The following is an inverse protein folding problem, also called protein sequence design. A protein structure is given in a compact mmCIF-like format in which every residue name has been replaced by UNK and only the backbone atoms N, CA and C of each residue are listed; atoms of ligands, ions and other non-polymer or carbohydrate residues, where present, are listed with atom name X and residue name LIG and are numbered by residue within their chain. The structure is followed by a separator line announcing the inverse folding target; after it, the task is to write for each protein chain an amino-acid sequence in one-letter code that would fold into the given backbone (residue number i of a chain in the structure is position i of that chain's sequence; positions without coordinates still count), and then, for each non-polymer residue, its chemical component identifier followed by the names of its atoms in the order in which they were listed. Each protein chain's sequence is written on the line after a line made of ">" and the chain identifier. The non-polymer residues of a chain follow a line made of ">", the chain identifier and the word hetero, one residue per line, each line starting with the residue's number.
data_IF_209458707627
#
_entry.id   IF_209458707627
#
_cell.length_a   1.000
_cell.length_b   1.000
_cell.length_c   1.000
_cell.angle_alpha   90.00
_cell.angle_beta   90.00
_cell.angle_gamma   90.00
#
_symmetry.space_group_name_H-M   'P 1'
#
loop_
_entity.id
_entity.type
_entity.pdbx_description
1 polymer ?
#
# COMPACT_ATOMS: atom_id res chain seq x y z
N UNK A 1 66.63 -57.96 -4.27
CA UNK A 1 66.82 -56.40 -4.02
C UNK A 1 64.78 -56.39 -3.28
N UNK A 2 65.01 -56.72 -1.91
CA UNK A 2 64.65 -55.62 -0.68
C UNK A 2 63.48 -55.62 -0.17
N UNK A 3 62.72 -56.13 0.67
CA UNK A 3 61.49 -55.77 1.65
C UNK A 3 59.84 -55.72 0.82
N UNK A 4 59.59 -56.90 1.91
CA UNK A 4 58.26 -57.00 2.33
C UNK A 4 57.95 -55.90 3.39
N UNK A 5 56.55 -55.66 3.89
CA UNK A 5 55.31 -56.52 4.23
C UNK A 5 53.96 -55.44 4.19
N UNK A 6 52.56 -56.10 3.84
CA UNK A 6 51.43 -56.63 4.85
C UNK A 6 51.32 -54.85 6.07
N UNK A 7 50.06 -55.34 5.72
CA UNK A 7 48.57 -54.65 7.14
C UNK A 7 47.46 -54.76 6.18
N UNK A 8 46.54 -56.27 6.01
CA UNK A 8 45.68 -56.83 6.85
C UNK A 8 44.77 -55.69 7.72
N UNK A 9 43.20 -56.29 7.46
CA UNK A 9 42.34 -55.82 8.20
C UNK A 9 42.21 -56.13 9.25
N UNK A 10 40.90 -55.23 10.48
CA UNK A 10 40.03 -56.09 11.14
C UNK A 10 39.30 -54.91 12.48
N UNK A 11 37.92 -55.27 12.02
CA UNK A 11 36.85 -54.94 12.87
C UNK A 11 37.71 -54.87 14.45
N UNK A 12 36.87 -54.16 15.27
CA UNK A 12 36.33 -54.47 16.54
C UNK A 12 35.23 -53.43 17.25
N UNK A 13 33.91 -54.14 17.56
CA UNK A 13 33.37 -53.24 18.44
C UNK A 13 33.31 -53.81 19.99
N UNK A 14 33.07 -52.67 21.14
CA UNK A 14 32.53 -53.05 22.14
C UNK A 14 32.82 -51.60 23.09
N UNK A 15 31.52 -50.88 23.61
CA UNK A 15 30.77 -51.06 24.67
C UNK A 15 31.52 -50.15 25.75
N UNK A 16 30.43 -48.93 26.22
CA UNK A 16 30.48 -49.39 27.87
C UNK A 16 30.55 -47.96 28.55
N UNK A 17 29.93 -47.79 29.43
CA UNK A 17 29.90 -46.90 30.64
C UNK A 17 29.48 -45.41 30.47
N UNK A 18 28.55 -45.15 30.88
CA UNK A 18 27.55 -44.92 31.88
C UNK A 18 27.74 -43.34 33.24
N UNK A 19 27.17 -42.77 33.29
CA UNK A 19 26.69 -41.23 33.87
C UNK A 19 26.95 -41.89 35.19
N UNK A 20 27.54 -40.49 36.21
CA UNK A 20 27.12 -40.23 37.45
C UNK A 20 27.35 -38.00 37.93
N UNK A 21 25.73 -37.92 38.00
CA UNK A 21 25.32 -36.89 38.82
C UNK A 21 26.33 -35.94 39.20
N UNK A 22 26.01 -35.23 38.81
CA UNK A 22 25.81 -33.61 40.19
C UNK A 22 25.55 -31.97 39.74
N UNK A 23 24.94 -31.46 39.62
CA UNK A 23 23.83 -31.46 41.04
C UNK A 23 24.22 -30.32 42.13
N UNK A 24 23.96 -28.86 41.30
CA UNK A 24 23.75 -27.36 42.56
C UNK A 24 22.51 -26.84 42.37
N UNK A 25 21.72 -26.64 42.73
CA UNK A 25 20.71 -25.73 42.64
C UNK A 25 21.41 -24.52 43.22
N UNK A 26 20.50 -23.11 43.09
CA UNK A 26 20.36 -21.91 43.93
C UNK A 26 18.95 -21.79 44.26
N UNK A 27 18.60 -20.92 45.60
CA UNK A 27 17.64 -20.83 46.06
C UNK A 27 16.72 -19.59 45.98
N UNK A 28 15.53 -19.86 46.04
CA UNK A 28 14.61 -18.99 46.19
C UNK A 28 14.78 -18.32 47.95
N UNK A 29 14.38 -17.09 47.91
CA UNK A 29 14.15 -16.16 49.19
C UNK A 29 14.14 -14.73 48.84
N UNK A 30 13.06 -13.89 50.23
CA UNK A 30 12.08 -14.41 50.58
C UNK A 30 11.15 -12.93 50.18
N UNK A 31 9.66 -13.03 49.96
CA UNK A 31 8.57 -12.15 50.17
C UNK A 31 8.46 -11.05 51.82
N UNK A 32 8.09 -10.02 51.68
CA UNK A 32 7.90 -9.14 52.57
C UNK A 32 7.47 -7.78 52.48
N UNK A 33 6.55 -6.91 52.86
CA UNK A 33 5.40 -6.83 53.26
C UNK A 33 4.15 -6.10 52.39
N UNK A 34 3.31 -6.22 52.19
CA UNK A 34 1.61 -5.36 51.88
C UNK A 34 1.08 -4.40 52.56
N UNK A 35 1.25 -3.21 52.32
CA UNK A 35 0.01 -2.01 52.84
C UNK A 35 -1.29 -2.63 52.15
N UNK A 36 -2.90 -2.43 52.66
CA UNK A 36 -3.97 -3.03 52.54
C UNK A 36 -4.60 -1.69 51.65
N UNK A 37 -5.65 -1.79 51.69
CA UNK A 37 -7.13 -1.42 50.52
C UNK A 37 -7.07 -0.12 51.21
N UNK A 38 -7.37 0.51 49.90
CA UNK A 38 -8.62 1.68 50.52
C UNK A 38 -9.09 1.83 48.79
N UNK A 39 -10.05 1.76 48.91
CA UNK A 39 -10.82 1.72 48.16
C UNK A 39 -11.44 3.28 47.41
N UNK A 40 -12.13 3.12 46.56
CA UNK A 40 -12.62 4.76 45.65
C UNK A 40 -11.84 5.43 45.04
N UNK A 41 -11.66 5.66 43.49
CA UNK A 41 -12.98 6.54 42.95
C UNK A 41 -12.66 6.55 41.79
N UNK A 42 -13.41 6.39 40.32
CA UNK A 42 -13.03 5.87 39.08
C UNK A 42 -12.11 7.39 38.69
N UNK A 43 -11.35 6.84 37.33
CA UNK A 43 -10.79 8.17 36.38
C UNK A 43 -10.53 6.71 35.55
N UNK A 44 -11.58 6.78 34.58
CA UNK A 44 -11.21 6.48 32.81
C UNK A 44 -10.16 6.56 32.69
N UNK A 45 -8.99 5.73 31.68
CA UNK A 45 -8.02 6.20 31.34
C UNK A 45 -8.36 6.32 29.78
N UNK A 46 -8.54 7.35 28.73
CA UNK A 46 -9.28 6.67 27.57
C UNK A 46 -8.42 6.27 26.77
N UNK A 47 -8.52 5.57 26.07
CA UNK A 47 -8.13 3.89 25.49
C UNK A 47 -8.46 5.29 24.21
N UNK A 48 -6.77 5.95 23.72
CA UNK A 48 -6.48 6.35 22.26
C UNK A 48 -6.94 5.29 21.10
N UNK A 49 -7.53 5.76 20.53
CA UNK A 49 -8.42 5.41 18.75
C UNK A 49 -7.34 5.62 18.23
N UNK A 50 -6.80 3.77 17.49
CA UNK A 50 -6.14 3.85 16.68
C UNK A 50 -6.39 3.52 15.49
N UNK A 51 -7.75 3.73 14.72
CA UNK A 51 -8.12 3.74 13.73
C UNK A 51 -7.41 4.74 12.70
N UNK A 52 -6.35 5.22 11.94
CA UNK A 52 -5.75 6.28 11.48
C UNK A 52 -5.85 5.80 9.91
N UNK A 53 -6.92 5.60 9.27
CA UNK A 53 -7.20 5.62 7.55
C UNK A 53 -6.27 6.32 6.99
N UNK A 54 -4.76 6.02 6.90
CA UNK A 54 -4.28 6.83 5.89
C UNK A 54 -4.11 6.81 4.70
N UNK A 55 -4.22 7.99 4.04
CA UNK A 55 -4.64 8.14 2.71
C UNK A 55 -3.37 8.45 2.16
N UNK A 56 -3.36 7.46 0.91
CA UNK A 56 -1.95 7.14 0.47
C UNK A 56 -1.55 8.36 -0.86
N UNK A 57 -0.35 9.06 -0.04
CA UNK A 57 0.21 10.14 -0.55
C UNK A 57 0.56 9.64 -2.39
N UNK A 58 0.14 10.57 -3.58
CA UNK A 58 0.93 10.37 -4.73
C UNK A 58 2.63 9.77 -4.55
N UNK A 59 2.42 8.59 -5.33
CA UNK A 59 4.31 8.21 -4.74
C UNK A 59 4.97 9.24 -5.86
N UNK A 60 6.41 8.48 -5.53
CA UNK A 60 7.67 9.53 -6.28
C UNK A 60 7.29 8.83 -7.89
N UNK A 61 6.99 8.20 -7.85
CA UNK A 61 7.02 7.03 -9.38
C UNK A 61 5.92 7.12 -10.30
N UNK A 62 4.50 7.49 -9.14
CA UNK A 62 3.58 7.32 -9.93
C UNK A 62 2.51 5.50 -9.69
N UNK A 63 3.71 4.88 -8.91
CA UNK A 63 3.34 3.57 -8.56
C UNK A 63 2.23 3.05 -7.63
N UNK A 64 1.86 1.59 -7.58
CA UNK A 64 1.49 1.18 -6.28
C UNK A 64 2.00 1.00 -5.35
N UNK A 65 1.69 1.41 -4.15
CA UNK A 65 2.11 1.25 -2.58
C UNK A 65 1.86 0.17 -1.96
N UNK A 66 2.55 -0.32 -1.44
CA UNK A 66 2.76 -2.06 -0.74
C UNK A 66 2.95 -1.97 0.21
N UNK A 67 1.71 -2.08 1.26
CA UNK A 67 2.73 -1.93 2.75
C UNK A 67 2.96 -3.14 3.11
N UNK A 68 3.86 -3.35 3.70
CA UNK A 68 4.62 -4.69 4.45
C UNK A 68 5.09 -4.90 5.74
N UNK A 69 4.94 -5.82 6.49
CA UNK A 69 5.17 -6.08 8.09
C UNK A 69 4.64 -5.25 8.42
N UNK A 70 2.88 -5.09 8.75
CA UNK A 70 2.24 -4.07 9.92
C UNK A 70 2.54 -2.99 9.23
N UNK A 71 2.65 -2.05 8.33
CA UNK A 71 3.18 -0.93 7.78
C UNK A 71 4.48 -0.77 8.20
N UNK A 72 5.49 -1.34 8.79
CA UNK A 72 6.75 -1.03 9.06
C UNK A 72 7.68 -0.54 8.37
N UNK A 73 7.37 -1.41 6.93
CA UNK A 73 8.05 -0.79 4.93
C UNK A 73 7.03 -1.37 4.27
N UNK A 74 7.55 0.18 2.95
CA UNK A 74 6.37 -0.10 2.26
C UNK A 74 7.25 -1.02 0.58
N UNK A 75 6.49 -0.90 -0.26
CA UNK A 75 7.10 -1.30 -1.77
C UNK A 75 6.29 -0.41 -2.70
N UNK A 76 7.19 0.12 -3.67
CA UNK A 76 6.53 0.88 -5.05
C UNK A 76 6.17 0.21 -6.00
N UNK A 77 4.92 -0.30 -6.69
CA UNK A 77 5.12 -0.82 -7.39
C UNK A 77 4.66 -0.08 -8.87
N UNK A 78 5.74 -0.22 -10.04
CA UNK A 78 5.18 0.64 -11.02
C UNK A 78 5.24 -0.26 -12.07
N UNK A 79 4.28 -0.16 -13.28
CA UNK A 79 4.41 -1.02 -14.62
C UNK A 79 4.27 -0.30 -15.63
N UNK A 80 5.51 -0.45 -16.42
CA UNK A 80 5.76 0.41 -17.61
C UNK A 80 5.34 -0.54 -19.08
N UNK A 81 5.28 0.03 -20.32
CA UNK A 81 4.96 -0.20 -21.01
C UNK A 81 6.04 -1.44 -21.64
N UNK A 82 5.23 -2.35 -22.03
CA UNK A 82 6.58 -3.24 -23.03
C UNK A 82 5.79 -4.60 -21.85
N UNK A 83 5.23 -4.17 -20.45
CA UNK A 83 5.37 -5.43 -19.28
C UNK A 83 6.57 -5.63 -18.23
N UNK A 84 6.99 -3.99 -18.25
CA UNK A 84 8.22 -3.99 -17.06
C UNK A 84 7.27 -3.52 -15.86
N UNK A 85 8.02 -4.30 -14.83
CA UNK A 85 7.63 -4.11 -13.42
C UNK A 85 8.96 -3.96 -12.86
N UNK A 86 8.64 -3.00 -12.10
CA UNK A 86 10.02 -2.27 -10.75
C UNK A 86 9.01 -2.28 -9.73
N UNK A 87 9.62 -2.83 -8.88
CA UNK A 87 9.56 -2.81 -7.57
C UNK A 87 10.31 -2.23 -6.69
N UNK A 88 10.73 -1.01 -6.01
CA UNK A 88 11.21 -0.08 -5.02
C UNK A 88 10.92 -0.45 -3.41
N UNK A 89 12.08 -0.33 -3.06
CA UNK A 89 11.67 -0.83 -1.43
C UNK A 89 11.83 0.34 -0.89
N UNK A 90 10.39 0.67 0.01
CA UNK A 90 10.85 2.08 0.88
C UNK A 90 10.60 1.96 2.24
N UNK A 91 10.80 2.93 2.91
CA UNK A 91 10.73 2.70 4.20
C UNK A 91 9.61 2.75 5.07
N UNK A 92 9.39 2.64 6.22
CA UNK A 92 8.06 3.27 7.05
C UNK A 92 7.54 4.85 6.42
N UNK A 93 8.54 5.78 6.32
CA UNK A 93 8.08 6.72 5.14
C UNK A 93 8.05 6.69 3.92
N UNK A 94 7.05 6.32 3.21
CA UNK A 94 7.04 5.82 1.71
C UNK A 94 7.95 7.29 1.23
N UNK A 95 8.28 8.57 1.46
CA UNK A 95 9.32 9.20 1.21
C UNK A 95 10.94 9.11 1.25
N UNK A 96 11.25 7.81 2.02
CA UNK A 96 12.50 7.56 2.11
C UNK A 96 12.74 6.06 1.34
N UNK A 97 13.63 6.27 0.33
CA UNK A 97 14.26 4.93 -0.47
C UNK A 97 14.84 3.72 0.79
N UNK A 98 14.71 2.64 0.84
CA UNK A 98 15.22 1.15 1.71
C UNK A 98 15.64 0.89 0.87
N UNK A 99 17.10 0.66 1.06
CA UNK A 99 17.73 -0.43 0.40
C UNK A 99 17.63 -1.79 1.15
N UNK A 100 17.97 -3.04 0.73
CA UNK A 100 17.86 -4.02 0.97
C UNK A 100 18.78 -5.02 0.40
N UNK A 101 18.68 -6.54 0.70
CA UNK A 101 19.73 -7.08 0.43
C UNK A 101 19.67 -7.46 -0.75
N UNK A 102 20.83 -7.43 -1.96
CA UNK A 102 20.34 -7.67 -3.58
C UNK A 102 20.48 -9.33 -3.67
N UNK A 103 18.85 -9.82 -3.50
CA UNK A 103 18.27 -10.91 -4.05
C UNK A 103 17.36 -11.12 -5.27
N UNK A 104 17.50 -12.16 -6.14
CA UNK A 104 16.58 -12.03 -7.22
C UNK A 104 15.51 -12.47 -6.21
N UNK A 105 13.94 -12.11 -6.45
CA UNK A 105 12.60 -12.05 -6.18
C UNK A 105 12.19 -12.92 -7.35
N UNK A 106 11.47 -14.15 -6.37
CA UNK A 106 10.52 -14.74 -7.70
C UNK A 106 8.94 -14.51 -7.12
N UNK A 107 8.17 -13.53 -8.55
CA UNK A 107 6.94 -13.62 -8.69
C UNK A 107 6.22 -14.55 -8.70
N UNK A 108 4.79 -14.09 -8.46
CA UNK A 108 3.85 -14.90 -9.22
C UNK A 108 2.73 -14.22 -10.03
N UNK A 109 2.52 -14.03 -11.10
CA UNK A 109 1.09 -12.84 -11.75
C UNK A 109 0.16 -13.84 -12.15
N UNK A 110 -1.11 -13.65 -12.11
CA UNK A 110 -1.95 -14.17 -12.92
C UNK A 110 -2.90 -12.72 -13.67
N UNK A 111 -3.81 -12.69 -14.52
CA UNK A 111 -4.48 -11.99 -15.02
C UNK A 111 -5.75 -11.84 -13.77
N UNK A 112 -6.19 -10.96 -13.52
CA UNK A 112 -7.53 -10.75 -12.39
C UNK A 112 -8.67 -11.90 -13.05
N UNK A 113 -9.19 -12.24 -11.41
CA UNK A 113 -10.34 -12.93 -11.97
C UNK A 113 -9.73 -14.77 -11.88
N UNK A 114 -8.22 -14.84 -12.94
CA UNK A 114 -7.68 -15.88 -13.50
C UNK A 114 -7.51 -16.93 -12.58
N UNK A 115 -7.51 -17.90 -12.81
CA UNK A 115 -7.36 -19.66 -11.48
C UNK A 115 -5.46 -19.33 -11.74
N UNK A 116 -4.87 -19.67 -12.50
CA UNK A 116 -3.65 -20.18 -13.40
C UNK A 116 -2.87 -19.13 -13.19
N UNK A 117 -1.23 -19.19 -12.13
CA UNK A 117 -0.11 -17.88 -12.47
C UNK A 117 0.72 -18.83 -12.81
N UNK A 118 1.46 -17.84 -13.71
CA UNK A 118 2.43 -18.04 -14.01
C UNK A 118 3.64 -17.30 -13.05
N UNK A 119 4.99 -17.91 -12.84
CA UNK A 119 6.27 -17.71 -12.65
C UNK A 119 7.11 -16.66 -12.97
N UNK A 120 7.85 -15.14 -12.42
CA UNK A 120 8.45 -14.32 -13.21
C UNK A 120 9.33 -14.17 -12.36
N UNK A 121 10.61 -13.47 -12.78
CA UNK A 121 11.89 -13.08 -12.10
C UNK A 121 11.62 -11.45 -11.96
N UNK A 122 12.19 -10.87 -10.95
CA UNK A 122 12.50 -9.64 -10.33
C UNK A 122 13.70 -9.47 -9.89
N UNK A 123 15.24 -9.16 -10.56
CA UNK A 123 16.39 -8.82 -10.86
C UNK A 123 16.45 -7.99 -9.99
N UNK A 124 17.37 -7.57 -8.96
CA UNK A 124 17.89 -6.87 -8.38
C UNK A 124 18.33 -5.53 -9.46
N UNK A 125 18.30 -4.27 -8.83
CA UNK A 125 18.92 -3.47 -9.74
C UNK A 125 19.15 -2.42 -9.03
N UNK A 126 20.42 -2.25 -8.74
CA UNK A 126 21.12 -1.21 -7.33
C UNK A 126 21.00 0.01 -7.71
N UNK A 127 21.06 1.25 -7.17
CA UNK A 127 20.80 2.51 -7.66
C UNK A 127 21.85 3.35 -7.18
N UNK A 128 21.83 4.72 -7.60
CA UNK A 128 22.63 5.44 -6.83
C UNK A 128 22.37 6.01 -5.69
N UNK A 129 23.64 5.09 -5.04
CA UNK A 129 23.00 5.64 -3.34
C UNK A 129 22.98 3.80 -2.66
N UNK A 130 22.67 2.91 -3.09
CA UNK A 130 22.64 2.11 -2.73
C UNK A 130 23.95 1.07 -2.28
N UNK A 131 24.40 0.71 -1.19
CA UNK A 131 25.67 0.22 -0.43
C UNK A 131 25.90 -0.92 -1.56
N UNK A 132 27.40 -1.57 -1.46
CA UNK A 132 27.34 -2.86 -2.11
C UNK A 132 27.18 -4.12 -1.44
N UNK A 133 26.54 -4.87 -2.80
CA UNK A 133 25.46 -6.00 -1.70
C UNK A 133 23.92 -5.48 -1.49
N UNK A 134 23.74 -4.52 -1.37
CA UNK A 134 21.99 -3.81 -1.40
C UNK A 134 21.57 -3.73 -2.95
N UNK A 135 20.38 -3.08 -2.55
CA UNK A 135 19.61 -2.75 -4.43
C UNK A 135 18.03 -2.06 -3.44
N UNK A 136 17.55 -1.01 -3.71
CA UNK A 136 16.50 -0.64 -3.25
C UNK A 136 15.44 -0.66 -4.58
N UNK A 137 16.07 -1.51 -5.88
CA UNK A 137 14.93 -1.59 -6.53
C UNK A 137 15.52 -2.88 -7.26
N UNK A 138 14.25 -3.41 -7.93
CA UNK A 138 13.73 -4.99 -8.88
C UNK A 138 13.13 -4.63 -9.48
N UNK A 139 13.89 -5.25 -10.73
CA UNK A 139 12.93 -4.90 -12.17
C UNK A 139 13.30 -6.49 -12.53
N UNK A 140 11.93 -6.34 -13.00
CA UNK A 140 11.38 -7.82 -13.80
C UNK A 140 10.22 -7.61 -15.16
N UNK A 141 10.05 -8.84 -15.89
CA UNK A 141 9.12 -8.69 -17.18
C UNK A 141 7.97 -9.51 -16.92
N UNK A 142 7.04 -8.88 -16.52
CA UNK A 142 5.72 -9.76 -16.76
C UNK A 142 5.34 -10.97 -17.91
N UNK A 143 5.10 -11.90 -17.80
CA UNK A 143 5.00 -13.02 -19.27
C UNK A 143 4.26 -12.24 -20.35
N UNK A 144 4.11 -12.12 -21.29
CA UNK A 144 4.13 -11.63 -22.40
C UNK A 144 2.33 -11.70 -22.43
N UNK A 145 1.70 -13.04 -22.00
CA UNK A 145 0.07 -13.14 -21.91
C UNK A 145 -0.51 -12.48 -20.76
N UNK A 146 0.23 -12.05 -19.85
CA UNK A 146 -0.81 -10.78 -18.79
C UNK A 146 -0.04 -9.21 -18.89
N UNK A 147 0.83 -9.18 -19.75
CA UNK A 147 2.09 -8.06 -20.08
C UNK A 147 0.77 -7.21 -20.52
N UNK A 148 0.69 -6.15 -19.86
CA UNK A 148 -0.66 -4.58 -20.25
C UNK A 148 -2.44 -5.38 -19.97
N UNK A 149 -2.07 -6.08 -19.15
CA UNK A 149 -3.83 -6.61 -19.00
C UNK A 149 -3.27 -6.11 -17.18
N UNK A 150 -5.63 -6.38 -16.71
CA UNK A 150 -5.28 -6.31 -15.44
C UNK A 150 -4.59 -7.25 -14.57
N UNK A 151 -3.60 -7.55 -13.87
CA UNK A 151 -2.96 -8.39 -12.83
C UNK A 151 -2.76 -8.49 -11.49
N UNK A 152 -2.94 -9.73 -10.79
CA UNK A 152 -2.36 -10.17 -9.70
C UNK A 152 -1.47 -11.20 -9.55
N UNK A 153 -0.22 -9.62 -8.45
CA UNK A 153 1.24 -10.36 -8.56
C UNK A 153 1.12 -10.57 -6.89
N UNK A 154 2.22 -11.71 -6.77
CA UNK A 154 2.53 -11.98 -5.42
C UNK A 154 3.73 -12.65 -5.42
N UNK A 155 4.63 -11.66 -4.77
CA UNK A 155 5.83 -12.24 -4.21
C UNK A 155 6.13 -13.14 -2.70
N UNK A 156 6.13 -14.17 -2.38
CA UNK A 156 6.10 -15.00 -1.54
C UNK A 156 7.57 -14.61 -0.62
N UNK A 157 8.50 -14.05 -0.67
CA UNK A 157 9.83 -14.14 -0.22
C UNK A 157 10.23 -12.77 -1.01
N UNK A 158 10.21 -11.50 0.17
CA UNK A 158 11.19 -10.72 0.44
C UNK A 158 12.03 -10.65 1.33
N UNK A 159 13.75 -10.48 1.34
CA UNK A 159 14.05 -10.68 3.01
C UNK A 159 14.24 -8.94 3.13
N UNK A 160 13.85 -8.29 4.09
CA UNK A 160 14.21 -7.20 4.91
C UNK A 160 14.92 -7.37 6.01
N UNK A 161 15.99 -7.09 6.24
CA UNK A 161 17.18 -7.30 7.54
C UNK A 161 17.26 -8.62 8.08
N UNK A 162 16.38 -8.88 8.74
CA UNK A 162 16.23 -10.86 9.10
C UNK A 162 15.44 -11.30 8.93
N UNK A 163 14.32 -10.57 8.47
CA UNK A 163 12.86 -11.06 8.06
C UNK A 163 12.83 -11.16 7.05
N UNK A 164 11.44 -11.89 6.33
CA UNK A 164 10.82 -12.33 5.17
C UNK A 164 9.92 -12.22 5.63
N UNK A 165 8.92 -11.57 4.23
CA UNK A 165 7.62 -10.82 4.10
C UNK A 165 7.10 -11.46 2.63
N UNK A 166 6.25 -11.83 2.70
CA UNK A 166 5.14 -11.51 1.37
C UNK A 166 4.61 -10.37 1.19
N UNK A 167 4.30 -10.46 -0.18
CA UNK A 167 3.82 -9.07 -0.77
C UNK A 167 2.86 -9.34 -1.85
N UNK A 168 1.29 -8.86 -1.65
CA UNK A 168 0.87 -9.11 -2.92
C UNK A 168 0.02 -7.90 -3.53
N UNK A 169 -0.26 -7.65 -4.39
CA UNK A 169 -0.74 -6.18 -5.27
C UNK A 169 -1.30 -6.33 -6.51
N UNK A 170 -2.01 -5.51 -6.58
CA UNK A 170 -2.91 -6.05 -8.38
C UNK A 170 -2.99 -4.48 -8.80
N UNK A 171 -2.18 -4.40 -9.99
CA UNK A 171 -2.31 -3.82 -11.12
C UNK A 171 -3.62 -2.50 -11.15
N UNK A 172 -3.56 -1.21 -10.52
CA UNK A 172 -5.22 -0.58 -11.20
C UNK A 172 -4.67 -0.37 -12.23
N UNK A 173 -5.52 -0.72 -13.40
CA UNK A 173 -5.59 0.24 -14.51
C UNK A 173 -5.37 1.22 -14.14
N UNK A 174 -4.76 2.55 -15.36
CA UNK A 174 -5.19 3.48 -15.24
C UNK A 174 -6.65 3.74 -16.43
N UNK A 175 -7.29 4.42 -15.46
CA UNK A 175 -9.13 4.17 -15.81
C UNK A 175 -9.57 3.29 -15.24
N UNK A 176 -10.58 3.15 -13.60
CA UNK A 176 -11.61 2.65 -13.59
C UNK A 176 -11.79 1.50 -12.91
N UNK A 177 -11.09 1.45 -11.41
CA UNK A 177 -11.97 0.78 -10.59
C UNK A 177 -12.12 1.66 -8.89
N UNK A 178 -12.73 1.97 -8.11
CA UNK A 178 -13.62 2.65 -7.33
C UNK A 178 -12.97 2.79 -6.42
N UNK A 179 -11.67 2.79 -6.27
CA UNK A 179 -10.84 2.86 -5.01
C UNK A 179 -11.18 4.34 -4.48
N UNK A 180 -11.21 5.06 -3.42
CA UNK A 180 -11.47 6.73 -2.64
C UNK A 180 -9.45 7.13 -3.47
N UNK A 181 -10.21 8.01 -4.12
CA UNK A 181 -8.88 8.99 -4.36
C UNK A 181 -8.35 9.34 -3.14
N UNK A 182 -6.66 9.72 -3.50
CA UNK A 182 -6.40 10.50 -2.28
C UNK A 182 -6.38 11.85 -2.67
N UNK A 183 -6.16 12.47 -1.23
CA UNK A 183 -6.62 14.61 -1.15
C UNK A 183 -4.88 14.33 -1.99
N UNK A 184 -5.44 15.70 -2.63
CA UNK A 184 -4.07 16.14 -3.44
C UNK A 184 -3.58 16.92 -2.10
N UNK A 185 -2.23 17.23 -2.20
CA UNK A 185 -1.12 17.87 -1.83
C UNK A 185 -1.42 19.32 -1.80
N UNK A 186 -1.21 20.03 -0.58
CA UNK A 186 -1.83 21.21 -0.17
C UNK A 186 -1.59 22.70 -1.11
N UNK A 187 -0.40 22.72 -1.70
CA UNK A 187 0.03 23.61 -3.34
C UNK A 187 -0.80 23.11 -4.29
N UNK A 188 -0.52 21.58 -4.50
CA UNK A 188 -1.41 21.33 -5.25
C UNK A 188 -2.70 21.47 -5.91
N UNK A 189 -3.44 21.40 -4.83
CA UNK A 189 -4.64 21.93 -3.73
C UNK A 189 -5.44 23.09 -4.77
N UNK A 190 -4.37 24.05 -4.17
CA UNK A 190 -4.34 25.23 -4.50
C UNK A 190 -4.45 25.47 -5.95
N UNK A 191 -3.31 24.95 -6.99
CA UNK A 191 -3.53 25.18 -8.10
C UNK A 191 -4.64 24.66 -9.08
N UNK A 192 -4.54 23.24 -8.40
CA UNK A 192 -6.15 22.50 -8.75
C UNK A 192 -7.14 23.15 -8.60
N UNK A 193 -7.43 24.20 -7.51
CA UNK A 193 -8.83 24.85 -7.25
C UNK A 193 -8.90 26.11 -7.81
N UNK A 194 -8.10 26.86 -7.94
CA UNK A 194 -8.03 28.58 -8.08
C UNK A 194 -7.23 28.74 -9.24
N UNK A 195 -6.93 27.68 -10.35
CA UNK A 195 -6.73 28.04 -11.61
C UNK A 195 -7.56 27.53 -12.77
N UNK A 196 -8.29 28.45 -14.01
CA UNK A 196 -9.10 27.65 -14.70
C UNK A 196 -8.56 26.43 -15.79
N UNK A 197 -9.23 25.92 -16.41
CA UNK A 197 -8.83 25.02 -17.41
C UNK A 197 -10.01 24.11 -17.80
N UNK A 198 -9.78 23.29 -19.13
CA UNK A 198 -10.90 22.70 -19.86
C UNK A 198 -12.41 23.21 -19.54
N UNK A 199 -13.00 22.21 -18.65
CA UNK A 199 -14.29 22.99 -18.11
C UNK A 199 -15.14 23.67 -17.40
N UNK A 200 -13.42 23.39 -16.40
CA UNK A 200 -13.63 23.88 -15.06
C UNK A 200 -13.39 25.74 -15.30
N UNK A 201 -13.87 26.22 -15.23
CA UNK A 201 -13.71 27.67 -15.75
C UNK A 201 -13.34 28.82 -14.65
N UNK A 202 -13.35 30.05 -14.34
CA UNK A 202 -12.78 31.31 -13.73
C UNK A 202 -14.73 31.56 -12.73
N UNK A 203 -15.92 31.06 -13.67
CA UNK A 203 -17.26 31.12 -12.85
C UNK A 203 -17.33 30.43 -12.38
N UNK A 204 -17.20 28.65 -12.79
CA UNK A 204 -16.96 28.19 -11.22
C UNK A 204 -16.30 27.69 -10.21
N UNK A 205 -15.06 28.50 -10.19
CA UNK A 205 -14.61 29.12 -9.35
C UNK A 205 -15.10 30.00 -8.05
N UNK A 206 -15.45 30.99 -9.17
CA UNK A 206 -16.36 31.75 -8.24
C UNK A 206 -17.59 31.63 -7.68
N UNK A 207 -17.91 30.73 -8.28
CA UNK A 207 -19.65 30.14 -7.86
C UNK A 207 -19.30 29.14 -6.89
N UNK A 208 -18.62 28.71 -6.77
CA UNK A 208 -17.39 27.56 -5.84
C UNK A 208 -16.86 28.70 -4.50
N UNK A 209 -17.21 29.90 -4.26
CA UNK A 209 -16.53 30.67 -3.48
C UNK A 209 -15.05 31.07 -3.75
N UNK A 210 -14.29 30.80 -4.19
CA UNK A 210 -12.60 30.94 -4.75
C UNK A 210 -12.04 29.66 -3.69
N UNK A 211 -12.41 29.07 -3.27
CA UNK A 211 -12.37 28.45 -1.89
C UNK A 211 -10.68 26.74 -2.74
N UNK A 212 -10.46 26.00 -1.87
CA UNK A 212 -10.12 24.74 -2.38
C UNK A 212 -11.29 23.99 -1.43
N UNK A 213 -11.05 22.40 -1.68
CA UNK A 213 -12.45 21.49 -1.34
C UNK A 213 -11.74 21.41 0.19
N UNK A 214 -10.54 21.14 0.97
CA UNK A 214 -9.89 21.57 2.06
C UNK A 214 -10.63 22.38 3.26
N UNK A 215 -11.04 23.40 2.77
CA UNK A 215 -11.10 24.56 3.08
C UNK A 215 -13.09 24.75 3.54
N UNK A 216 -13.49 24.37 1.87
CA UNK A 216 -15.24 23.95 1.87
C UNK A 216 -15.59 23.28 2.87
N UNK A 217 -14.81 22.42 2.97
CA UNK A 217 -15.75 20.58 3.64
C UNK A 217 -15.01 20.68 4.90
N UNK A 218 -14.24 21.54 5.53
CA UNK A 218 -13.26 21.44 6.99
C UNK A 218 -14.79 20.46 7.97
N UNK A 219 -14.47 19.58 8.58
CA UNK A 219 -14.93 19.14 9.36
C UNK A 219 -16.40 18.17 8.71
N UNK A 220 -16.63 17.90 7.88
CA UNK A 220 -17.34 17.55 6.99
C UNK A 220 -16.88 16.04 7.38
N UNK A 221 -17.67 15.14 7.42
CA UNK A 221 -17.51 13.66 7.04
C UNK A 221 -17.89 12.77 6.25
N UNK A 222 -16.81 12.27 5.59
CA UNK A 222 -16.96 11.46 4.14
C UNK A 222 -17.79 10.62 4.52
N UNK A 223 -18.93 9.56 3.72
CA UNK A 223 -19.49 8.25 4.02
C UNK A 223 -19.56 7.90 2.36
N UNK A 224 -19.19 6.63 2.66
CA UNK A 224 -19.01 5.39 1.67
C UNK A 224 -19.77 4.88 1.46
N UNK A 225 -21.02 5.17 1.18
CA UNK A 225 -22.06 3.99 0.56
C UNK A 225 -21.54 3.07 -0.71
N UNK A 226 -21.05 1.98 -0.19
CA UNK A 226 -20.97 1.01 -1.91
C UNK A 226 -22.22 0.52 -2.66
N UNK A 227 -23.43 0.91 -1.74
CA UNK A 227 -24.56 0.48 -2.48
C UNK A 227 -25.87 1.33 -2.62
N UNK A 228 -25.54 1.88 -3.48
CA UNK A 228 -26.38 2.95 -3.90
C UNK A 228 -27.74 2.66 -4.27
N UNK A 229 -29.04 2.95 -3.65
CA UNK A 229 -30.01 2.04 -4.35
C UNK A 229 -30.88 3.12 -6.18
N UNK A 230 -31.42 2.13 -6.77
CA UNK A 230 -31.80 2.59 -7.57
C UNK A 230 -32.61 4.10 -7.87
N UNK A 231 -32.30 5.12 -8.37
CA UNK A 231 -32.56 7.17 -8.32
C UNK A 231 -31.82 7.48 -7.70
N UNK A 232 -31.11 6.33 -6.79
CA UNK A 232 -29.80 7.96 -5.68
C UNK A 232 -28.92 8.48 -7.22
N UNK A 233 -28.40 9.65 -6.38
CA UNK A 233 -27.03 10.30 -6.74
C UNK A 233 -25.93 9.61 -6.67
N UNK A 234 -24.93 9.63 -7.65
CA UNK A 234 -23.97 8.96 -7.66
C UNK A 234 -22.98 9.48 -7.21
N UNK A 235 -21.27 9.53 -6.76
CA UNK A 235 -19.98 10.01 -6.75
C UNK A 235 -19.97 9.27 -8.39
N UNK A 236 -19.60 10.46 -9.08
CA UNK A 236 -18.86 10.62 -10.58
C UNK A 236 -17.63 10.19 -10.45
N UNK A 237 -16.88 9.66 -9.46
CA UNK A 237 -15.47 9.33 -9.54
C UNK A 237 -15.46 7.68 -9.35
N UNK A 238 -16.27 7.40 -8.15
CA UNK A 238 -16.38 5.96 -7.49
C UNK A 238 -17.68 5.57 -7.58
N UNK A 239 -18.68 5.87 -8.27
CA UNK A 239 -20.18 5.62 -8.48
C UNK A 239 -20.77 5.07 -6.94
N UNK A 240 -20.29 5.09 -5.74
CA UNK A 240 -20.33 5.18 -4.72
C UNK A 240 -22.07 5.51 -4.48
N UNK A 241 -22.98 6.02 -3.42
CA UNK A 241 -23.64 6.86 -2.90
C UNK A 241 -23.03 8.75 -2.78
N UNK A 242 -23.41 9.77 -3.41
CA UNK A 242 -23.43 11.14 -3.21
C UNK A 242 -23.51 11.18 -1.60
N UNK A 243 -22.97 12.23 -1.59
CA UNK A 243 -23.41 12.69 -0.24
C UNK A 243 -23.28 14.72 -0.74
N UNK A 244 -24.68 15.39 -0.31
CA UNK A 244 -24.93 16.22 -1.24
C UNK A 244 -24.13 17.72 -0.12
N UNK A 245 -23.93 17.09 0.46
CA UNK A 245 -22.41 17.92 1.43
C UNK A 245 -21.50 18.49 0.93
N UNK A 246 -20.78 17.39 0.04
CA UNK A 246 -19.61 17.06 -1.05
C UNK A 246 -20.40 17.88 -2.57
N UNK A 247 -20.51 18.99 -2.45
CA UNK A 247 -21.16 19.70 -3.52
C UNK A 247 -20.10 20.41 -4.30
N UNK A 248 -19.63 20.44 -5.66
CA UNK A 248 -18.77 21.08 -6.60
C UNK A 248 -19.80 21.69 -7.61
N UNK A 249 -19.24 23.01 -8.28
CA UNK A 249 -19.73 23.54 -9.34
C UNK A 249 -18.31 23.21 -10.16
N UNK A 250 -19.25 22.52 -11.87
CA UNK A 250 -17.85 22.31 -12.82
C UNK A 250 -18.43 22.58 -14.24
N UNK A 251 -18.33 23.31 -15.29
CA UNK A 251 -19.11 23.79 -16.27
C UNK A 251 -20.37 24.61 -16.11
N UNK A 252 -20.65 25.04 -15.16
CA UNK A 252 -21.72 25.34 -14.67
C UNK A 252 -22.91 24.74 -13.98
N UNK A 253 -22.38 23.53 -13.63
CA UNK A 253 -23.31 22.33 -13.25
C UNK A 253 -22.78 22.07 -11.43
N UNK A 254 -23.77 21.84 -11.13
CA UNK A 254 -23.73 21.01 -9.37
C UNK A 254 -23.22 19.60 -9.53
N UNK A 255 -22.33 19.24 -8.81
CA UNK A 255 -22.21 17.79 -8.91
C UNK A 255 -22.44 17.46 -7.64
N UNK A 256 -22.70 15.98 -7.09
CA UNK A 256 -22.46 15.75 -5.88
C UNK A 256 -21.54 14.56 -5.81
N UNK A 257 -20.39 14.44 -4.78
CA UNK A 257 -19.30 13.52 -4.58
C UNK A 257 -19.83 13.18 -2.85
N UNK A 258 -18.89 11.94 -3.05
CA UNK A 258 -19.38 10.97 -1.94
C UNK A 258 -17.78 11.51 -0.39
N UNK A 259 -17.20 11.58 -1.31
CA UNK A 259 -15.80 12.35 -0.29
C UNK A 259 -15.44 13.69 -0.94
N UNK A 260 -14.46 14.59 -0.09
CA UNK A 260 -13.17 15.74 -1.25
C UNK A 260 -12.66 15.06 -2.08
N UNK A 261 -11.94 14.26 -1.67
CA UNK A 261 -10.98 14.04 -2.37
C UNK A 261 -11.30 13.20 -4.09
N UNK A 262 -12.76 12.68 -3.74
CA UNK A 262 -13.27 12.90 -5.15
C UNK A 262 -14.00 14.31 -6.35
N UNK A 263 -13.81 15.59 -5.41
CA UNK A 263 -13.81 16.33 -6.11
C UNK A 263 -12.66 16.56 -6.36
N UNK A 264 -11.80 16.38 -5.64
CA UNK A 264 -10.04 16.39 -6.72
C UNK A 264 -10.00 15.76 -7.90
N UNK A 265 -10.21 14.80 -7.78
CA UNK A 265 -10.01 13.66 -8.68
C UNK A 265 -10.64 14.25 -10.14
N UNK A 266 -12.22 14.78 -10.02
CA UNK A 266 -13.58 15.73 -10.88
C UNK A 266 -13.13 16.52 -11.42
N UNK A 267 -12.21 17.27 -10.62
CA UNK A 267 -11.72 18.81 -10.97
C UNK A 267 -10.32 18.28 -12.13
N UNK A 268 -9.74 17.64 -11.74
CA UNK A 268 -8.97 16.88 -12.63
C UNK A 268 -9.13 16.69 -14.23
N UNK A 269 -9.84 15.66 -14.01
CA UNK A 269 -10.89 15.00 -14.98
C UNK A 269 -11.79 15.94 -16.27
N UNK A 270 -11.96 17.18 -15.59
CA UNK A 270 -12.64 18.34 -15.84
C UNK A 270 -11.87 19.26 -16.63
N UNK A 271 -10.47 19.41 -16.05
CA UNK A 271 -9.32 20.27 -17.05
C UNK A 271 -8.60 19.25 -18.09
N UNK A 272 -8.62 18.01 -17.91
CA UNK A 272 -7.47 17.23 -18.70
C UNK A 272 -8.40 16.52 -19.64
N UNK A 273 -9.51 15.81 -18.97
CA UNK A 273 -10.48 15.46 -20.38
C UNK A 273 -11.84 15.87 -20.59
N UNK A 274 -12.09 16.98 -20.67
CA UNK A 274 -13.39 18.09 -20.47
C UNK A 274 -14.49 16.56 -21.18
N UNK A 275 -14.22 15.90 -22.41
CA UNK A 275 -15.65 15.33 -23.02
C UNK A 275 -15.81 14.01 -22.21
N UNK A 276 -14.94 13.60 -21.14
CA UNK A 276 -15.52 12.69 -20.28
C UNK A 276 -16.47 13.05 -19.17
N UNK A 277 -16.82 14.41 -19.08
CA UNK A 277 -17.57 15.34 -17.69
C UNK A 277 -18.67 15.10 -18.44
N UNK A 278 -19.62 13.87 -17.60
CA UNK A 278 -21.25 13.63 -18.49
C UNK A 278 -21.96 15.16 -16.95
N UNK A 279 -23.24 15.34 -18.23
CA UNK A 279 -23.95 15.76 -17.21
C UNK A 279 -24.98 15.33 -15.53
N UNK A 280 -25.01 16.34 -14.75
CA UNK A 280 -25.44 15.52 -13.36
C UNK A 280 -26.15 14.54 -13.39
N UNK A 281 -27.08 14.38 -14.10
CA UNK A 281 -28.21 13.60 -14.32
C UNK A 281 -27.97 12.00 -14.75
N UNK A 282 -26.68 11.90 -15.42
CA UNK A 282 -26.13 10.60 -15.89
C UNK A 282 -25.38 9.96 -14.58
N UNK A 283 -25.30 10.89 -13.75
CA UNK A 283 -24.51 10.61 -12.47
C UNK A 283 -25.50 9.73 -11.30
N UNK A 284 -26.22 8.79 -12.05
CA UNK A 284 -27.53 8.19 -10.90
C UNK A 284 -27.73 6.51 -10.94
N UNK A 285 -27.96 5.83 -10.22
CA UNK A 285 -28.02 4.76 -10.12
C UNK A 285 -28.79 4.23 -10.69
N UNK A 286 -28.71 3.53 -12.02
CA UNK A 286 -29.78 2.80 -12.53
C UNK A 286 -30.46 1.46 -12.28
#
# INVERSE_FOLDING_TARGET
>A
MVRLPRFVPLAAALVGVALILAGCDNPATPSAPQPSKATALGATVPTAKGDGEHGHKPTAHGGIVVPIGSDSYHAEAVFEKGGILRLYTLGQNEATVLEVEAQPLTGYVKAEGGMESESFVLAPKPQSGDKAGMTSLFVGHLPKDVAGKKVEVTIPSIRIGNERFRLAFRSVSDAGEHGMPSKVADDDERKLYLTPGGKYTEADIKANGGVVASVKFKGLKAEHDLKPKAGEKICPVTLTKANPKFSWVVGGQTYEFCCPPCVDEFVALAKEKPDEIKPPEEYRQK
#
